data_IF_335433464498
#
_entry.id   IF_335433464498
#
_cell.length_a   1.000
_cell.length_b   1.000
_cell.length_c   1.000
_cell.angle_alpha   90.00
_cell.angle_beta   90.00
_cell.angle_gamma   90.00
#
_symmetry.space_group_name_H-M   'P 1'
#
loop_
_entity.id
_entity.type
_entity.pdbx_description
1 polymer ?
#
# COMPACT_ATOMS: atom_id res chain seq x y z
N UNK A 1 14.30 8.86 8.91
CA UNK A 1 14.31 9.07 7.32
C UNK A 1 12.78 8.88 7.16
N UNK A 2 11.87 9.84 6.90
CA UNK A 2 10.77 9.30 7.05
C UNK A 2 10.21 8.71 5.73
N UNK A 3 10.79 7.29 5.90
CA UNK A 3 10.02 6.70 5.12
C UNK A 3 8.66 5.98 4.69
N UNK A 4 7.65 6.88 5.04
CA UNK A 4 5.96 7.00 4.80
C UNK A 4 6.04 7.18 3.57
N UNK A 5 6.94 7.90 2.99
CA UNK A 5 6.42 8.01 1.47
C UNK A 5 7.69 7.14 0.26
N UNK A 6 7.11 6.60 -0.40
CA UNK A 6 7.62 5.51 -1.56
C UNK A 6 8.27 6.80 -2.12
N UNK A 7 9.73 6.38 -2.98
CA UNK A 7 10.27 7.15 -4.09
C UNK A 7 9.93 6.61 -4.98
N UNK A 8 9.53 7.93 -6.21
CA UNK A 8 9.22 7.51 -7.72
C UNK A 8 9.30 6.23 -8.39
N UNK A 9 11.08 5.41 -7.85
CA UNK A 9 11.81 4.58 -8.64
C UNK A 9 10.87 3.32 -8.18
N UNK A 10 11.01 3.67 -6.44
CA UNK A 10 10.00 2.22 -5.87
C UNK A 10 9.14 1.80 -6.36
N UNK A 11 8.16 3.28 -6.60
CA UNK A 11 7.28 3.18 -6.79
C UNK A 11 6.74 2.79 -8.14
N UNK A 12 7.43 3.35 -9.38
CA UNK A 12 7.32 2.59 -10.53
C UNK A 12 7.38 1.21 -10.85
N UNK A 13 8.70 0.25 -9.66
CA UNK A 13 8.85 -0.58 -9.72
C UNK A 13 7.63 -1.58 -9.23
N UNK A 14 6.84 -1.32 -8.25
CA UNK A 14 5.45 -1.39 -7.72
C UNK A 14 4.83 -1.56 -8.39
N UNK A 15 4.24 -0.55 -8.67
CA UNK A 15 3.05 -0.24 -10.03
C UNK A 15 2.83 -1.04 -10.74
N UNK A 16 4.31 -1.61 -11.17
CA UNK A 16 4.57 -2.20 -12.55
C UNK A 16 4.32 -3.76 -12.50
N UNK A 17 4.00 -4.45 -11.34
CA UNK A 17 4.33 -5.56 -10.29
C UNK A 17 2.44 -5.78 -9.98
N UNK A 18 1.96 -5.03 -9.48
CA UNK A 18 0.62 -4.67 -9.17
C UNK A 18 -0.26 -4.63 -10.62
N UNK A 19 -0.46 -4.19 -11.05
CA UNK A 19 -0.79 -4.17 -12.49
C UNK A 19 -0.74 -5.43 -13.29
N UNK A 20 -0.03 -6.28 -12.89
CA UNK A 20 0.24 -8.16 -13.20
C UNK A 20 0.00 -8.67 -12.69
N UNK A 21 -0.48 -8.81 -11.33
CA UNK A 21 -1.30 -9.47 -10.02
C UNK A 21 -2.73 -9.48 -10.64
N UNK A 22 -2.98 -10.72 -11.02
CA UNK A 22 -4.18 -11.06 -11.30
C UNK A 22 -5.11 -11.11 -9.91
N UNK A 23 -6.83 -10.26 -9.72
CA UNK A 23 -7.23 -10.55 -9.01
C UNK A 23 -7.71 -9.44 -8.26
N UNK A 24 -6.59 -8.37 -8.18
CA UNK A 24 -6.82 -7.36 -7.50
C UNK A 24 -7.12 -6.21 -8.46
N UNK A 25 -7.40 -5.30 -8.01
CA UNK A 25 -8.18 -3.85 -8.32
C UNK A 25 -6.96 -2.76 -8.10
N UNK A 26 -6.27 -2.22 -8.91
CA UNK A 26 -5.03 -1.62 -9.07
C UNK A 26 -5.65 -0.02 -8.94
N UNK A 27 -7.32 0.63 -10.17
CA UNK A 27 -7.28 1.49 -10.00
C UNK A 27 -6.28 2.68 -10.69
N UNK A 28 -6.75 4.10 -10.81
CA UNK A 28 -5.66 5.22 -10.43
C UNK A 28 -4.32 5.19 -9.87
N UNK A 29 -2.97 5.16 -10.59
CA UNK A 29 -1.54 5.17 -10.03
C UNK A 29 -1.71 5.83 -9.01
N UNK A 30 -2.42 7.46 -8.70
CA UNK A 30 -1.96 8.23 -7.94
C UNK A 30 -3.12 7.68 -6.56
N UNK A 31 -3.97 7.02 -7.00
CA UNK A 31 -5.03 6.79 -5.60
C UNK A 31 -4.42 5.28 -5.13
N UNK A 32 -3.94 4.42 -5.85
CA UNK A 32 -2.78 3.20 -5.38
C UNK A 32 -1.91 3.62 -4.73
N UNK A 33 -0.81 4.78 -5.39
CA UNK A 33 0.18 5.45 -4.50
C UNK A 33 0.00 5.35 -2.93
N UNK A 34 -1.17 6.20 -2.89
CA UNK A 34 -1.75 6.81 -1.28
C UNK A 34 -2.01 5.82 -0.50
N UNK A 35 -2.63 4.80 -0.99
CA UNK A 35 -3.34 3.71 -0.39
C UNK A 35 -2.17 2.69 -0.07
N UNK A 36 -0.98 2.94 -0.94
CA UNK A 36 0.10 1.68 -0.70
C UNK A 36 0.47 2.24 0.48
N UNK A 37 1.19 3.92 0.42
CA UNK A 37 1.51 4.70 1.77
C UNK A 37 0.95 4.80 2.73
N UNK A 38 -0.16 4.38 2.36
CA UNK A 38 -1.27 4.19 4.07
C UNK A 38 -0.93 3.23 4.62
N UNK A 39 -0.97 1.99 3.84
CA UNK A 39 -0.24 0.60 4.53
C UNK A 39 0.84 0.81 5.08
N UNK A 40 1.79 1.41 4.42
CA UNK A 40 3.20 1.50 5.10
C UNK A 40 3.16 1.78 6.14
N UNK A 41 2.43 3.01 6.41
CA UNK A 41 2.40 3.64 7.34
C UNK A 41 1.69 3.07 8.97
N UNK A 42 1.01 2.23 8.54
CA UNK A 42 0.02 1.23 9.46
C UNK A 42 0.99 0.13 9.67
N UNK A 43 1.80 -0.40 8.78
CA UNK A 43 2.92 -1.31 8.93
C UNK A 43 3.95 -0.79 10.16
N UNK A 44 4.28 0.21 9.49
CA UNK A 44 5.36 0.96 10.53
C UNK A 44 4.68 1.68 11.71
N UNK A 45 3.52 2.24 12.05
CA UNK A 45 3.44 2.67 13.13
C UNK A 45 2.85 1.55 14.17
N UNK A 46 2.39 0.28 13.68
CA UNK A 46 1.16 -0.39 14.54
C UNK A 46 0.41 0.10 15.14
N UNK A 47 0.10 1.34 14.71
CA UNK A 47 -1.53 1.84 15.69
C UNK A 47 -2.83 0.61 15.33
N UNK A 48 -3.81 1.13 15.53
CA UNK A 48 -5.01 1.03 15.19
C UNK A 48 -5.19 1.49 13.88
N UNK A 49 -6.51 0.63 12.99
CA UNK A 49 -6.75 0.87 11.92
C UNK A 49 -7.01 2.49 11.80
N UNK A 50 -8.23 2.40 12.80
CA UNK A 50 -8.55 3.89 13.42
C UNK A 50 -8.23 5.11 13.46
N UNK A 51 -6.77 5.31 13.75
CA UNK A 51 -5.65 6.42 13.92
C UNK A 51 -4.93 6.68 12.36
N UNK A 52 -5.56 5.81 11.12
CA UNK A 52 -4.79 6.44 10.42
C UNK A 52 -5.24 7.82 9.92
N UNK A 53 -3.96 8.73 9.51
CA UNK A 53 -4.33 10.07 8.86
C UNK A 53 -5.03 9.99 7.76
N UNK A 54 -6.30 10.91 7.64
CA UNK A 54 -7.09 11.27 7.14
C UNK A 54 -6.52 11.61 5.40
N UNK A 55 -5.17 12.26 5.70
CA UNK A 55 -4.44 12.43 4.47
C UNK A 55 -4.05 11.35 3.86
N UNK A 56 -4.04 10.38 4.55
CA UNK A 56 -3.61 9.23 3.27
C UNK A 56 -5.17 8.04 2.83
N UNK A 57 -6.24 8.50 3.30
CA UNK A 57 -7.34 8.21 2.92
C UNK A 57 -8.20 8.11 4.16
N UNK A 58 -9.58 7.67 4.11
CA UNK A 58 -10.62 7.33 5.12
C UNK A 58 -9.87 5.59 5.75
N UNK A 59 -9.98 5.22 6.84
CA UNK A 59 -9.68 4.16 7.30
C UNK A 59 -10.01 2.41 6.65
N UNK A 60 -11.59 2.72 7.05
CA UNK A 60 -12.21 1.49 6.47
C UNK A 60 -12.01 1.07 5.16
N UNK A 61 -11.91 2.29 4.03
CA UNK A 61 -11.42 1.97 3.13
C UNK A 61 -9.87 1.46 2.44
N UNK A 62 -9.56 1.83 2.83
CA UNK A 62 -8.29 1.78 2.87
C UNK A 62 -7.97 0.05 4.03
N UNK A 63 -8.24 -0.18 4.39
CA UNK A 63 -8.54 -1.70 5.61
C UNK A 63 -9.17 -2.67 4.49
N UNK A 64 -10.24 -2.13 4.21
CA UNK A 64 -11.52 -3.08 3.30
C UNK A 64 -10.33 -3.41 1.95
N UNK A 65 -9.74 -2.66 1.36
CA UNK A 65 -8.73 -2.81 -0.09
C UNK A 65 -7.22 -3.52 0.87
N UNK A 66 -7.00 -3.40 1.62
CA UNK A 66 -6.13 -4.17 2.47
C UNK A 66 -6.29 -5.64 2.71
N UNK A 67 -7.00 -5.91 3.20
CA UNK A 67 -7.75 -7.38 3.36
C UNK A 67 -8.22 -7.96 1.89
N UNK A 68 -8.72 -7.45 1.07
CA UNK A 68 -8.91 -7.57 -0.04
C UNK A 68 -7.57 -8.20 -1.28
N UNK A 69 -6.92 -7.69 -0.77
CA UNK A 69 -5.52 -7.62 -1.59
C UNK A 69 -4.29 -8.82 -0.47
N UNK A 70 -4.84 -9.20 0.36
CA UNK A 70 -3.67 -9.89 1.42
C UNK A 70 -4.55 -11.36 0.87
N UNK A 71 -5.92 -11.50 0.24
CA UNK A 71 -5.89 -13.10 -0.80
C UNK A 71 -5.28 -13.26 -1.94
N UNK A 72 -4.39 -12.57 -2.64
CA UNK A 72 -3.65 -12.54 -3.99
C UNK A 72 -1.86 -12.23 -3.39
N UNK A 73 -1.75 -12.55 -2.60
CA UNK A 73 -0.09 -12.33 -2.12
C UNK A 73 0.28 -11.34 -2.06
N UNK A 74 -0.17 -10.06 -2.42
CA UNK A 74 0.62 -8.77 -2.43
C UNK A 74 1.59 -8.25 -1.58
N UNK A 75 1.34 -8.95 -0.69
CA UNK A 75 2.14 -7.70 0.18
C UNK A 75 3.21 -8.91 0.50
N UNK A 76 3.45 -10.01 0.59
CA UNK A 76 4.77 -10.61 0.44
C UNK A 76 5.93 -10.16 -0.44
N UNK A 77 5.19 -9.87 -1.69
CA UNK A 77 5.92 -9.11 -2.82
C UNK A 77 6.11 -7.98 -2.57
N UNK A 78 5.61 -7.38 -1.55
CA UNK A 78 6.08 -5.62 -1.74
C UNK A 78 6.65 -5.20 -0.03
N UNK A 79 6.62 -6.65 1.06
CA UNK A 79 7.68 -6.26 2.15
C UNK A 79 8.95 -6.40 1.15
N UNK A 80 8.98 -7.47 0.32
CA UNK A 80 10.65 -7.80 -0.52
C UNK A 80 10.97 -6.52 -1.29
N UNK A 81 10.11 -6.18 -1.56
CA UNK A 81 11.05 -4.53 -2.25
C UNK A 81 11.18 -3.28 -1.31
N UNK A 82 10.48 -3.34 -0.18
CA UNK A 82 10.44 -1.96 0.66
C UNK A 82 11.75 -2.70 1.62
N UNK A 83 11.97 -3.58 1.88
CA UNK A 83 13.07 -4.69 3.09
C UNK A 83 14.53 -4.49 2.44
N UNK A 84 14.91 -3.97 1.07
CA UNK A 84 16.10 -4.20 0.80
C UNK A 84 16.67 -2.63 0.96
#
# INVERSE_FOLDING_TARGET
MDKSKLSDEEWVHLIGKLKKTPGIRVGCDATCRRFVEAVLWMLRSGAQWRLLPDRLGHWNSVFKRFVSWSRFDVWENMLAHVSA
#
